data_IF_911292227182
#
_entry.id   IF_911292227182
#
_cell.length_a   1.000
_cell.length_b   1.000
_cell.length_c   1.000
_cell.angle_alpha   90.00
_cell.angle_beta   90.00
_cell.angle_gamma   90.00
#
_symmetry.space_group_name_H-M   'P 1'
#
loop_
_entity.id
_entity.type
_entity.pdbx_description
1 polymer ?
#
# COMPACT_ATOMS: atom_id res chain seq x y z
N UNK A 1 1.23 22.71 6.72
CA UNK A 1 0.75 20.92 7.11
C UNK A 1 1.21 20.17 6.58
N UNK A 2 1.93 18.87 6.82
CA UNK A 2 2.24 17.53 5.88
C UNK A 2 1.10 16.82 5.64
N UNK A 3 0.89 16.36 4.37
CA UNK A 3 0.22 15.45 4.05
C UNK A 3 0.63 14.03 3.73
N UNK A 4 0.36 13.00 3.97
CA UNK A 4 1.00 11.60 3.86
C UNK A 4 -0.25 10.90 2.85
N UNK A 5 -0.05 10.08 2.34
CA UNK A 5 -1.02 9.07 1.70
C UNK A 5 -0.86 7.88 1.88
N UNK A 6 -1.43 6.66 2.06
CA UNK A 6 -0.81 5.45 1.79
C UNK A 6 -1.71 4.48 0.86
N UNK A 7 -1.21 4.22 0.21
CA UNK A 7 -2.64 3.30 -0.91
C UNK A 7 -2.05 1.70 -0.96
N UNK A 8 -2.58 0.52 -0.21
CA UNK A 8 -2.69 -0.35 -0.49
C UNK A 8 -3.55 -0.93 -1.65
N UNK A 9 -2.87 -1.97 -2.52
CA UNK A 9 -3.49 -1.63 -4.30
C UNK A 9 -2.97 -3.36 -4.34
N UNK A 10 -4.21 -3.54 -5.04
CA UNK A 10 -4.88 -5.33 -5.66
C UNK A 10 -5.33 -5.53 -7.06
N UNK A 11 -4.32 -5.88 -7.56
CA UNK A 11 -4.94 -5.63 -9.30
C UNK A 11 -5.25 -4.51 -10.03
N UNK A 12 -5.21 -3.43 -9.66
CA UNK A 12 -4.36 -2.15 -10.26
C UNK A 12 -3.83 -1.20 -11.32
N UNK A 13 -3.26 -2.54 -12.24
CA UNK A 13 -2.28 -1.77 -13.16
C UNK A 13 -2.87 -0.60 -14.11
N UNK A 14 -4.01 -0.68 -14.49
CA UNK A 14 -4.70 0.24 -14.79
C UNK A 14 -5.16 1.60 -14.82
N UNK A 15 -5.65 1.93 -13.37
CA UNK A 15 -5.86 2.70 -12.40
C UNK A 15 -4.76 3.93 -12.27
N UNK A 16 -3.90 2.67 -11.57
CA UNK A 16 -2.71 3.14 -10.50
C UNK A 16 -1.97 4.93 -10.47
N UNK A 17 -1.21 4.58 -11.88
CA UNK A 17 -0.72 5.60 -12.33
C UNK A 17 -1.61 7.08 -12.21
N UNK A 18 -2.59 6.93 -13.00
CA UNK A 18 -3.36 7.90 -13.28
C UNK A 18 -4.05 8.91 -11.78
N UNK A 19 -4.11 7.90 -10.86
CA UNK A 19 -4.57 7.90 -9.14
C UNK A 19 -3.20 8.90 -8.54
N UNK A 20 -2.06 7.90 -8.90
CA UNK A 20 -0.61 8.37 -8.17
C UNK A 20 -0.56 9.89 -8.88
N UNK A 21 -0.23 10.05 -9.88
CA UNK A 21 -0.29 11.48 -10.76
C UNK A 21 -1.26 12.63 -10.09
N UNK A 22 -2.32 12.15 -9.84
CA UNK A 22 -3.56 13.04 -9.75
C UNK A 22 -3.52 13.49 -8.15
N UNK A 23 -2.89 12.65 -7.07
CA UNK A 23 -2.20 12.33 -5.84
C UNK A 23 -1.46 13.16 -5.69
N UNK A 24 -0.28 13.42 -6.59
CA UNK A 24 1.39 13.85 -6.36
C UNK A 24 1.35 15.33 -6.04
N UNK A 25 0.63 15.82 -6.40
CA UNK A 25 0.76 17.47 -5.98
C UNK A 25 -0.20 17.43 -4.68
N UNK A 26 -0.36 17.26 -4.54
CA UNK A 26 -1.23 17.30 -2.90
C UNK A 26 -0.64 16.46 -1.91
N UNK A 27 0.31 15.91 -2.20
CA UNK A 27 0.91 15.22 -0.98
C UNK A 27 2.85 15.15 -1.11
N UNK A 28 3.08 15.04 0.35
CA UNK A 28 4.32 15.27 0.82
C UNK A 28 4.83 13.97 0.54
N UNK A 29 3.97 12.87 0.43
CA UNK A 29 4.47 11.41 0.43
C UNK A 29 3.63 10.65 0.17
N UNK A 30 3.69 9.79 -0.79
CA UNK A 30 3.01 8.28 -1.12
C UNK A 30 3.02 7.19 -1.28
N UNK A 31 2.64 6.08 0.07
CA UNK A 31 3.49 5.26 0.33
C UNK A 31 2.55 3.77 -0.43
N UNK A 32 2.91 3.07 -1.32
CA UNK A 32 2.38 2.01 -2.27
C UNK A 32 2.95 0.59 -1.78
N UNK A 33 1.77 -0.04 -1.25
CA UNK A 33 2.07 -1.28 -0.74
C UNK A 33 1.36 -2.18 -1.91
N UNK A 34 2.29 -3.18 -2.42
CA UNK A 34 1.35 -4.07 -2.72
C UNK A 34 0.55 -5.54 -2.10
N UNK A 35 -0.61 -5.71 -2.11
CA UNK A 35 -1.61 -7.02 -1.74
C UNK A 35 -1.97 -7.83 -1.96
N UNK A 36 -0.74 -8.37 -2.27
CA UNK A 36 -0.07 -9.89 -3.29
C UNK A 36 -1.18 -9.60 -4.78
N UNK A 37 -0.89 -9.29 -5.31
CA UNK A 37 -1.70 -8.97 -6.96
C UNK A 37 -0.96 -9.96 -7.48
N UNK A 38 -1.26 -10.48 -8.93
CA UNK A 38 -0.84 -11.48 -9.58
C UNK A 38 -1.09 -11.05 -10.61
N UNK A 39 -0.87 -9.75 -11.05
CA UNK A 39 -0.99 -8.81 -12.41
C UNK A 39 0.16 -7.97 -12.75
N UNK A 40 0.52 -6.98 -13.68
CA UNK A 40 1.32 -5.82 -13.20
C UNK A 40 1.20 -5.17 -12.30
N UNK A 41 0.27 -4.68 -11.48
CA UNK A 41 0.81 -3.90 -10.65
C UNK A 41 1.92 -3.84 -9.67
N UNK A 42 2.65 -4.64 -9.31
CA UNK A 42 4.04 -4.24 -8.62
C UNK A 42 5.14 -3.91 -9.70
N UNK A 43 4.85 -4.21 -11.33
CA UNK A 43 5.37 -3.58 -11.59
C UNK A 43 5.53 -2.14 -12.13
N UNK A 44 3.73 -1.37 -12.48
CA UNK A 44 3.33 0.01 -12.51
C UNK A 44 3.81 0.38 -10.76
N UNK A 45 4.13 -0.24 -9.81
CA UNK A 45 4.14 0.33 -8.96
C UNK A 45 5.93 1.10 -8.40
N UNK A 46 6.82 -0.30 -9.42
CA UNK A 46 8.24 0.13 -9.44
C UNK A 46 8.21 1.31 -10.54
N UNK A 47 7.66 1.46 -11.47
CA UNK A 47 7.98 2.25 -12.40
C UNK A 47 7.52 3.77 -12.16
N UNK A 48 6.21 4.21 -11.00
CA UNK A 48 6.06 5.19 -10.38
C UNK A 48 6.71 5.48 -9.20
N UNK A 49 7.92 4.64 -8.75
CA UNK A 49 8.57 5.06 -7.63
C UNK A 49 10.14 5.66 -8.29
N UNK A 50 10.51 4.80 -9.33
CA UNK A 50 11.71 5.51 -10.00
C UNK A 50 10.66 7.17 -10.50
N UNK A 51 9.66 7.18 -11.48
CA UNK A 51 9.34 8.71 -12.00
C UNK A 51 9.16 9.89 -10.80
N UNK A 52 8.56 9.44 -10.01
CA UNK A 52 7.58 10.32 -9.03
C UNK A 52 9.08 10.24 -7.34
N UNK A 53 9.82 10.82 -6.95
CA UNK A 53 10.87 11.09 -6.04
C UNK A 53 10.01 10.64 -4.72
N UNK A 54 8.63 11.04 -4.45
CA UNK A 54 7.91 11.61 -2.95
C UNK A 54 6.71 10.05 -3.28
N UNK A 55 7.13 9.10 -4.36
CA UNK A 55 6.10 8.09 -4.23
C UNK A 55 6.92 6.86 -3.60
N UNK A 56 7.02 6.06 -2.41
CA UNK A 56 7.91 5.26 -2.14
C UNK A 56 7.30 3.69 -2.01
N UNK A 57 7.75 2.98 -2.59
CA UNK A 57 7.19 1.85 -2.21
C UNK A 57 7.43 0.67 -0.77
N UNK A 58 6.52 0.08 -0.71
CA UNK A 58 7.06 -0.57 0.89
C UNK A 58 7.43 -1.59 0.92
N UNK A 59 6.96 -1.95 -0.70
CA UNK A 59 6.97 -3.73 -0.90
C UNK A 59 5.79 -4.30 -0.69
N UNK A 60 5.81 -5.45 -1.00
CA UNK A 60 4.67 -6.71 -1.18
C UNK A 60 4.66 -6.53 0.33
N UNK A 61 3.18 -6.67 0.70
CA UNK A 61 2.61 -7.46 2.01
C UNK A 61 3.07 -9.09 2.06
N UNK A 62 4.10 -9.39 2.83
CA UNK A 62 4.27 -10.70 3.16
C UNK A 62 2.86 -11.68 3.29
N UNK A 63 2.18 -11.17 3.63
CA UNK A 63 0.96 -11.93 3.17
C UNK A 63 -0.46 -10.91 2.87
N UNK A 64 -1.65 -11.47 2.20
CA UNK A 64 -2.25 -10.31 1.51
C UNK A 64 -3.23 -9.78 3.02
N UNK A 65 -3.51 -9.05 2.68
CA UNK A 65 -4.75 -8.67 4.36
C UNK A 65 -5.78 -9.08 4.03
N UNK A 66 -6.13 -9.30 3.14
CA UNK A 66 -7.57 -10.36 2.68
C UNK A 66 -7.96 -11.66 3.74
N UNK A 67 -6.15 -12.35 3.70
CA UNK A 67 -6.26 -13.50 4.16
C UNK A 67 -6.27 -13.26 6.09
N UNK A 68 -5.65 -12.24 6.50
CA UNK A 68 -5.42 -11.77 8.03
C UNK A 68 -6.97 -11.08 8.31
N UNK A 69 -7.42 -10.18 7.52
CA UNK A 69 -8.97 -9.48 7.59
C UNK A 69 -9.88 -10.92 7.73
N UNK A 70 -9.85 -12.06 7.71
CA UNK A 70 -11.20 -12.58 7.77
C UNK A 70 -11.79 -12.38 8.96
N UNK A 71 -13.09 -12.23 9.22
CA UNK A 71 -13.31 -11.71 9.91
C UNK A 71 -12.77 -12.20 11.92
N UNK A 72 -11.79 -11.40 12.76
CA UNK A 72 -12.38 -11.59 13.88
C UNK A 72 -13.47 -12.42 14.34
N UNK A 73 -13.78 -13.04 15.36
CA UNK A 73 -15.08 -13.06 15.95
C UNK A 73 -14.89 -11.95 16.05
N UNK A 74 -16.43 -11.62 16.54
CA UNK A 74 -16.99 -10.07 16.67
C UNK A 74 -16.50 -9.44 18.38
N UNK A 75 -15.84 -10.90 19.22
CA UNK A 75 -15.16 -10.39 20.17
C UNK A 75 -13.77 -9.75 20.09
N UNK A 76 -12.93 -9.78 19.00
CA UNK A 76 -11.47 -9.55 18.98
C UNK A 76 -11.25 -8.76 17.92
N UNK A 77 -10.92 -7.20 18.64
CA UNK A 77 -9.95 -6.18 17.47
C UNK A 77 -9.05 -6.35 17.14
N UNK A 78 -8.35 -6.65 15.65
CA UNK A 78 -7.39 -7.02 15.94
C UNK A 78 -6.41 -5.74 15.68
N UNK A 79 -4.82 -5.90 16.67
CA UNK A 79 -4.27 -4.86 17.42
C UNK A 79 -3.46 -5.21 16.27
N UNK A 80 -2.73 -3.77 15.34
CA UNK A 80 -1.96 -4.06 14.30
C UNK A 80 -0.49 -3.29 15.08
N UNK A 81 0.48 -3.78 15.46
CA UNK A 81 1.50 -3.05 15.52
C UNK A 81 2.35 -3.47 14.61
N UNK A 82 3.07 -1.23 14.39
CA UNK A 82 4.11 -1.54 13.53
C UNK A 82 5.50 -1.42 14.54
N UNK A 83 6.43 -2.25 14.27
CA UNK A 83 7.84 -2.45 14.83
C UNK A 83 8.68 -2.32 13.67
N UNK A 84 9.80 -1.60 13.97
CA UNK A 84 11.38 -1.61 12.91
C UNK A 84 10.82 -1.88 11.59
N UNK A 85 9.51 -1.08 11.03
CA UNK A 85 9.02 -1.06 9.35
C UNK A 85 8.32 -2.54 9.07
N UNK A 86 7.97 -3.07 10.08
CA UNK A 86 7.46 -4.32 9.72
C UNK A 86 5.97 -4.38 10.70
N UNK A 87 5.09 -4.89 10.09
CA UNK A 87 3.43 -4.75 10.16
C UNK A 87 3.16 -6.48 11.02
N UNK A 88 3.43 -6.37 12.22
CA UNK A 88 2.72 -7.24 13.46
C UNK A 88 1.52 -7.58 13.39
N UNK A 89 0.62 -8.70 12.42
CA UNK A 89 -0.71 -8.71 13.53
C UNK A 89 -0.57 -10.07 14.40
N UNK A 90 -1.74 -9.86 16.00
CA UNK A 90 -1.88 -11.11 16.59
C UNK A 90 -3.57 -11.05 15.97
#
# INVERSE_FOLDING_TARGET
MKIFRLCLVKEEDNILEGAVVTAAPWADGIFLADNGSSDETPMAIERLTRSYPRVINIGPLAEPFYKIARKPNRDTSPTIIMEDNQLFGQ
#
